data_IF_793822683742
#
_entry.id   IF_793822683742
#
_cell.length_a   1.000
_cell.length_b   1.000
_cell.length_c   1.000
_cell.angle_alpha   90.00
_cell.angle_beta   90.00
_cell.angle_gamma   90.00
#
_symmetry.space_group_name_H-M   'P 1'
#
loop_
_entity.id
_entity.type
_entity.pdbx_description
1 polymer ?
#
# COMPACT_ATOMS: atom_id res chain seq x y z
N UNK A 1 -10.01 0.36 -16.19
CA UNK A 1 -9.22 0.39 -15.32
C UNK A 1 -7.63 1.67 -15.20
N UNK A 2 -7.98 2.06 -14.11
CA UNK A 2 -6.82 3.09 -13.66
C UNK A 2 -5.37 2.88 -14.33
N UNK A 3 -4.98 2.78 -15.42
CA UNK A 3 -3.56 2.84 -15.57
C UNK A 3 -2.55 3.32 -14.32
N UNK A 4 -2.19 4.18 -13.62
CA UNK A 4 -1.09 4.07 -12.96
C UNK A 4 -1.54 3.42 -11.69
N UNK A 5 -2.64 2.55 -11.25
CA UNK A 5 -2.88 1.54 -10.62
C UNK A 5 -1.64 0.35 -11.14
N UNK A 6 -2.21 -0.20 -12.43
CA UNK A 6 -1.58 -0.92 -13.31
C UNK A 6 -0.66 -1.55 -13.47
N UNK A 7 0.34 0.19 -13.60
CA UNK A 7 1.47 0.48 -13.49
C UNK A 7 2.23 0.15 -12.29
N UNK A 8 1.60 0.29 -11.28
CA UNK A 8 1.93 0.01 -9.66
C UNK A 8 2.06 -1.53 -9.21
N UNK A 9 1.26 -1.71 -9.68
CA UNK A 9 1.15 -3.12 -9.79
C UNK A 9 2.50 -3.73 -9.95
N UNK A 10 2.53 -3.46 -11.31
CA UNK A 10 4.27 -4.26 -11.69
C UNK A 10 5.65 -3.94 -10.31
N UNK A 11 5.48 -3.05 -9.47
CA UNK A 11 6.64 -2.67 -8.69
C UNK A 11 6.16 -3.24 -7.50
N UNK A 12 5.26 -3.94 -7.41
CA UNK A 12 5.15 -5.00 -6.45
C UNK A 12 6.25 -5.98 -6.65
N UNK A 13 6.61 -6.71 -4.68
CA UNK A 13 7.17 -8.20 -5.22
C UNK A 13 6.38 -9.24 -6.18
N UNK A 14 7.20 -9.61 -7.05
CA UNK A 14 6.75 -10.70 -7.88
C UNK A 14 5.74 -11.41 -7.53
N UNK A 15 6.07 -12.07 -6.39
CA UNK A 15 5.22 -12.86 -5.73
C UNK A 15 3.64 -12.49 -5.42
N UNK A 16 3.51 -11.18 -5.33
CA UNK A 16 1.86 -10.73 -5.23
C UNK A 16 1.26 -10.49 -6.58
N UNK A 17 2.16 -10.00 -7.64
CA UNK A 17 1.83 -8.99 -9.02
C UNK A 17 0.65 -9.42 -9.41
N UNK A 18 0.62 -10.83 -9.42
CA UNK A 18 -1.03 -11.48 -10.19
C UNK A 18 -2.07 -11.20 -9.14
N UNK A 19 -1.78 -12.39 -8.15
CA UNK A 19 -2.47 -11.47 -7.18
C UNK A 19 -3.22 -9.91 -6.79
N UNK A 20 -2.32 -9.16 -6.78
CA UNK A 20 -2.73 -7.99 -6.83
C UNK A 20 -3.57 -7.27 -8.17
N UNK A 21 -3.03 -8.00 -9.28
CA UNK A 21 -4.13 -7.92 -10.37
C UNK A 21 -5.61 -8.31 -10.23
N UNK A 22 -5.62 -9.80 -9.79
CA UNK A 22 -6.90 -10.22 -8.97
C UNK A 22 -7.60 -9.57 -8.71
N UNK A 23 -7.04 -9.23 -7.57
CA UNK A 23 -7.59 -8.21 -5.99
C UNK A 23 -8.22 -6.84 -6.81
N UNK A 24 -7.16 -6.07 -7.65
CA UNK A 24 -7.87 -4.60 -8.09
C UNK A 24 -8.56 -4.95 -9.38
N UNK A 25 -9.07 -6.07 -9.85
CA UNK A 25 -9.92 -6.80 -10.72
C UNK A 25 -11.70 -6.33 -10.00
N UNK A 26 -11.41 -7.10 -8.98
CA UNK A 26 -12.48 -7.63 -7.86
C UNK A 26 -13.09 -6.14 -7.21
N UNK A 27 -11.88 -5.16 -6.73
CA UNK A 27 -12.18 -3.69 -6.75
C UNK A 27 -13.05 -3.12 -7.62
N UNK A 28 -12.52 -3.40 -8.78
CA UNK A 28 -13.02 -2.44 -9.97
C UNK A 28 -14.72 -3.17 -10.11
N UNK A 29 -14.69 -4.18 -10.10
CA UNK A 29 -15.93 -4.63 -10.06
C UNK A 29 -17.01 -4.31 -8.86
N UNK A 30 -16.55 -4.32 -7.64
CA UNK A 30 -16.92 -3.92 -6.85
C UNK A 30 -17.69 -2.48 -6.52
N UNK A 31 -16.40 -1.49 -6.95
CA UNK A 31 -16.75 -0.40 -7.15
C UNK A 31 -18.16 0.25 -8.12
N UNK A 32 -18.89 1.41 -7.19
CA UNK A 32 -19.93 1.71 -8.12
C UNK A 32 -19.57 3.08 -8.60
N UNK A 33 -20.22 3.62 -9.89
CA UNK A 33 -20.16 4.35 -11.14
C UNK A 33 -19.53 5.67 -10.56
N UNK A 34 -18.46 6.23 -11.18
CA UNK A 34 -17.86 7.16 -10.75
C UNK A 34 -16.91 7.07 -9.28
N UNK A 35 -16.59 5.63 -8.84
CA UNK A 35 -15.61 5.42 -7.96
C UNK A 35 -14.95 4.59 -8.46
N UNK A 36 -13.56 5.03 -8.54
CA UNK A 36 -11.86 4.36 -8.72
C UNK A 36 -11.28 4.60 -7.96
N UNK A 37 -10.75 2.64 -7.43
CA UNK A 37 -9.03 2.37 -6.51
C UNK A 37 -8.34 2.90 -7.06
N UNK A 38 -7.37 3.74 -6.58
CA UNK A 38 -6.21 3.65 -7.17
C UNK A 38 -5.31 4.06 -5.90
N UNK A 39 -4.21 2.34 -6.39
CA UNK A 39 -2.59 2.45 -5.75
C UNK A 39 -1.80 3.51 -5.95
N UNK A 40 -1.85 4.40 -4.45
CA UNK A 40 -0.75 5.45 -4.35
C UNK A 40 0.67 5.12 -4.22
N UNK A 41 0.86 4.16 -3.61
CA UNK A 41 2.31 3.31 -3.39
C UNK A 41 2.09 1.91 -3.08
N UNK A 42 3.00 1.18 -3.83
CA UNK A 42 3.36 -0.29 -3.89
C UNK A 42 5.04 -0.35 -3.77
N UNK A 43 5.96 -0.24 -4.31
CA UNK A 43 6.89 0.34 -3.88
C UNK A 43 7.86 1.53 -3.75
N UNK A 44 8.32 2.01 -2.46
CA UNK A 44 9.09 3.06 -2.05
C UNK A 44 10.93 2.45 -1.89
N UNK A 45 11.69 3.24 -2.45
CA UNK A 45 13.19 3.07 -2.30
C UNK A 45 13.62 3.00 -0.99
N UNK A 46 14.70 2.82 -0.41
CA UNK A 46 15.27 3.42 1.25
C UNK A 46 15.23 4.85 1.32
N UNK A 47 15.72 5.05 0.15
CA UNK A 47 16.33 6.89 -0.11
C UNK A 47 14.72 7.66 -0.23
N UNK A 48 13.76 7.35 -1.07
CA UNK A 48 12.49 7.57 -0.87
C UNK A 48 11.94 7.41 0.50
N UNK A 49 11.97 6.49 1.16
CA UNK A 49 11.69 6.49 2.60
C UNK A 49 12.05 7.17 3.71
N UNK A 50 13.52 7.53 3.46
CA UNK A 50 14.15 8.29 4.37
C UNK A 50 14.09 9.59 4.10
N UNK A 51 13.43 10.23 3.26
CA UNK A 51 12.81 11.31 2.48
C UNK A 51 11.86 12.07 3.11
N UNK A 52 10.96 10.75 3.33
CA UNK A 52 9.43 11.09 3.82
C UNK A 52 9.73 11.09 5.62
N UNK A 53 10.35 10.14 5.67
CA UNK A 53 11.09 10.03 7.46
C UNK A 53 11.62 11.53 7.54
N UNK A 54 12.09 11.95 6.93
CA UNK A 54 12.87 13.59 7.40
C UNK A 54 11.76 14.63 7.65
N UNK A 55 10.53 14.38 6.44
CA UNK A 55 9.02 15.45 6.89
C UNK A 55 8.67 15.13 8.42
N UNK A 56 9.54 16.76 8.70
CA UNK A 56 8.57 17.28 9.93
C UNK A 56 9.78 16.85 11.35
N UNK A 57 10.77 16.70 10.80
CA UNK A 57 11.57 16.25 12.00
C UNK A 57 13.13 17.16 11.36
N UNK A 58 13.73 16.68 10.02
CA UNK A 58 14.76 17.40 10.14
C UNK A 58 14.31 18.50 8.34
N UNK A 59 13.41 18.47 7.95
CA UNK A 59 13.24 19.11 6.89
C UNK A 59 11.70 19.24 7.03
N UNK A 60 10.83 20.89 6.21
CA UNK A 60 10.07 21.13 6.63
C UNK A 60 8.96 20.43 6.53
N UNK A 61 7.87 20.42 6.93
CA UNK A 61 6.60 19.43 6.15
C UNK A 61 5.29 19.05 7.63
N UNK A 62 5.07 17.90 7.37
CA UNK A 62 3.77 17.18 8.25
C UNK A 62 4.86 15.68 8.59
N UNK A 63 4.75 15.27 9.59
CA UNK A 63 5.31 13.56 10.07
C UNK A 63 4.24 12.53 9.09
N UNK A 64 4.87 12.27 8.12
CA UNK A 64 3.89 10.87 7.32
C UNK A 64 4.49 9.99 7.79
N UNK A 65 5.44 9.83 7.98
CA UNK A 65 5.93 8.37 8.62
C UNK A 65 6.36 8.26 9.80
N UNK A 66 6.08 6.98 10.31
CA UNK A 66 7.45 6.66 11.44
C UNK A 66 8.53 5.71 11.02
N UNK A 67 8.42 4.96 10.00
CA UNK A 67 9.54 4.37 9.21
C UNK A 67 11.01 4.62 8.32
N UNK A 68 12.14 4.58 8.53
CA UNK A 68 13.09 4.95 8.42
C UNK A 68 13.57 3.91 6.84
N UNK A 69 14.16 4.42 5.75
CA UNK A 69 14.64 3.12 5.25
C UNK A 69 15.04 1.86 5.39
N UNK A 70 13.84 1.15 4.88
CA UNK A 70 14.16 -0.65 5.29
C UNK A 70 13.23 -1.31 6.50
N UNK A 71 12.52 -0.25 6.99
CA UNK A 71 11.86 -0.34 8.14
C UNK A 71 10.02 -0.40 7.89
N UNK A 72 10.03 -0.32 6.48
CA UNK A 72 8.21 -0.33 5.61
C UNK A 72 8.65 -1.54 4.92
N UNK A 73 7.32 -2.30 4.61
CA UNK A 73 6.70 -3.21 3.94
C UNK A 73 6.82 -2.70 2.14
N UNK A 74 6.47 -1.40 2.36
CA UNK A 74 7.18 -0.63 0.80
C UNK A 74 8.30 -0.85 0.22
N UNK A 75 9.07 -0.78 1.35
CA UNK A 75 10.89 -1.33 0.79
C UNK A 75 10.74 -2.55 0.28
N UNK A 76 10.00 -3.25 0.34
CA UNK A 76 10.17 -4.93 -0.29
C UNK A 76 9.22 -4.79 -1.40
N UNK A 77 8.21 -4.36 -1.74
CA UNK A 77 7.07 -4.42 -2.61
C UNK A 77 6.10 -5.33 -2.07
N UNK A 78 5.69 -5.18 -0.42
CA UNK A 78 5.12 -6.25 -0.10
C UNK A 78 3.70 -4.83 0.89
N UNK A 79 3.35 -4.26 0.22
CA UNK A 79 2.45 -2.85 0.32
C UNK A 79 2.24 -2.31 -0.29
N UNK A 80 0.33 -2.10 0.43
CA UNK A 80 0.28 -1.37 -1.06
C UNK A 80 -0.45 -0.38 -0.20
N UNK A 81 -0.14 1.20 -0.59
CA UNK A 81 -1.35 2.15 -0.16
C UNK A 81 -2.35 2.97 -1.24
N UNK A 82 -3.67 2.92 -0.76
CA UNK A 82 -4.90 3.27 -1.62
C UNK A 82 -5.59 4.35 -1.45
N UNK A 83 -5.88 5.01 -1.92
CA UNK A 83 -7.12 6.29 -2.54
C UNK A 83 -8.60 6.18 -3.53
N UNK A 84 -9.44 6.33 -2.74
CA UNK A 84 -10.60 6.56 -3.67
C UNK A 84 -10.66 7.70 -4.20
N UNK A 85 -10.69 7.57 -5.81
CA UNK A 85 -11.24 8.95 -6.65
C UNK A 85 -12.58 8.85 -7.05
N UNK A 86 -13.74 9.76 -6.07
CA UNK A 86 -15.19 10.19 -6.46
C UNK A 86 -15.33 10.87 -7.90
N UNK A 87 -15.71 10.70 -8.57
CA UNK A 87 -15.79 11.73 -9.45
C UNK A 87 -15.19 12.24 -10.23
N UNK A 88 -14.19 11.73 -9.95
CA UNK A 88 -12.51 12.14 -10.56
C UNK A 88 -11.94 13.17 -9.49
N UNK A 89 -12.40 13.45 -8.01
CA UNK A 89 -11.71 14.06 -7.16
C UNK A 89 -10.97 12.67 -5.66
N UNK A 90 -9.77 13.30 -5.53
CA UNK A 90 -9.32 12.22 -4.50
C UNK A 90 -10.14 12.32 -3.00
N UNK A 91 -11.04 11.37 -2.43
CA UNK A 91 -11.53 10.60 -1.25
C UNK A 91 -10.60 10.19 -0.86
N UNK A 92 -10.51 10.93 0.87
CA UNK A 92 -9.70 10.04 2.31
C UNK A 92 -10.81 9.38 2.82
N UNK A 93 -12.01 9.83 2.81
CA UNK A 93 -12.73 9.17 3.55
C UNK A 93 -13.07 7.83 3.71
N UNK A 94 -12.93 7.09 4.81
CA UNK A 94 -13.30 5.63 5.15
C UNK A 94 -14.98 5.75 5.55
N UNK A 95 -15.38 5.48 4.33
CA UNK A 95 -16.82 5.20 4.07
C UNK A 95 -16.90 3.59 3.46
N UNK A 96 -18.26 3.62 2.72
CA UNK A 96 -18.31 2.01 2.84
C UNK A 96 -18.13 1.35 1.66
N UNK A 97 -17.37 2.49 0.59
CA UNK A 97 -16.76 2.26 -0.36
C UNK A 97 -15.23 1.63 0.05
N UNK A 98 -14.63 2.53 0.98
CA UNK A 98 -13.28 2.36 1.59
C UNK A 98 -13.17 0.86 2.31
N UNK A 99 -14.20 0.69 3.16
CA UNK A 99 -14.44 -0.34 3.92
C UNK A 99 -14.41 -1.90 2.85
N UNK A 100 -15.10 -1.78 1.63
CA UNK A 100 -15.47 -2.53 0.78
C UNK A 100 -13.64 -3.13 0.16
N UNK A 101 -13.03 -1.96 -0.15
CA UNK A 101 -11.59 -2.46 -1.06
C UNK A 101 -10.83 -2.83 0.59
N UNK A 102 -11.03 -3.00 1.73
CA UNK A 102 -10.27 -3.14 2.54
C UNK A 102 -10.47 -4.98 2.58
N UNK A 103 -12.18 -5.02 2.38
CA UNK A 103 -12.88 -6.09 3.05
C UNK A 103 -12.10 -7.14 1.93
N UNK A 104 -12.10 -6.59 0.75
CA UNK A 104 -11.80 -6.93 -0.58
C UNK A 104 -10.33 -7.28 -0.48
N UNK A 105 -9.66 -6.88 -0.14
CA UNK A 105 -7.73 -6.76 0.41
C UNK A 105 -7.58 -8.31 1.38
N UNK A 106 -8.51 -7.80 2.57
CA UNK A 106 -8.15 -9.33 3.68
C UNK A 106 -8.77 -10.17 3.19
N UNK A 107 -10.00 -10.44 2.53
CA UNK A 107 -10.46 -11.85 2.24
C UNK A 107 -9.26 -12.96 1.06
N UNK A 108 -8.52 -11.92 0.94
CA UNK A 108 -7.16 -12.72 -0.01
C UNK A 108 -5.96 -12.69 1.28
N UNK A 109 -6.14 -12.82 2.27
CA UNK A 109 -5.43 -12.86 3.47
C UNK A 109 -4.24 -11.47 3.73
N UNK A 110 -4.79 -10.75 2.89
CA UNK A 110 -3.84 -9.40 3.66
C UNK A 110 -4.23 -8.35 5.12
N UNK A 111 -3.38 -8.40 5.42
CA UNK A 111 -3.58 -7.43 6.66
C UNK A 111 -3.80 -5.51 6.33
N UNK A 112 -5.01 -5.42 6.92
CA UNK A 112 -4.94 -3.94 6.84
C UNK A 112 -4.59 -3.02 7.76
N UNK A 113 -4.36 -2.18 7.74
CA UNK A 113 -3.65 -1.31 9.04
C UNK A 113 -5.10 -0.63 9.53
N UNK A 114 -5.79 -0.12 8.99
CA UNK A 114 -7.15 0.35 9.76
C UNK A 114 -7.18 -0.54 10.79
N UNK A 115 -7.47 -1.76 10.90
CA UNK A 115 -7.25 -2.58 12.10
C UNK A 115 -6.10 -2.09 13.18
N UNK A 116 -5.36 -1.46 13.39
CA UNK A 116 -4.01 -1.19 13.75
C UNK A 116 -4.54 0.19 14.87
N UNK A 117 -3.59 -0.22 16.30
CA UNK A 117 -3.68 0.77 17.33
C UNK A 117 -3.25 2.01 17.19
N UNK A 118 -2.88 2.23 16.20
CA UNK A 118 -2.15 3.53 15.21
C UNK A 118 -3.01 3.10 13.75
N UNK A 119 -4.29 3.85 13.67
CA UNK A 119 -4.64 3.85 12.12
C UNK A 119 -4.07 3.92 11.31
N UNK A 120 -3.52 3.44 10.10
CA UNK A 120 -3.22 3.46 8.45
C UNK A 120 -4.19 3.01 7.61
N UNK A 121 -5.54 3.39 7.56
CA UNK A 121 -6.51 3.06 6.92
C UNK A 121 -6.18 2.81 5.46
N UNK A 122 -5.28 3.60 4.69
CA UNK A 122 -4.78 3.46 3.04
C UNK A 122 -3.83 2.19 2.76
N UNK A 123 -3.28 1.67 4.14
CA UNK A 123 -2.48 0.58 3.97
C UNK A 123 -2.80 -0.59 4.14
N UNK A 124 -2.46 -1.53 3.55
CA UNK A 124 -2.48 -3.28 3.18
C UNK A 124 -1.13 -3.84 3.54
N UNK A 125 -1.56 -4.72 3.51
CA UNK A 125 0.21 -5.30 3.45
C UNK A 125 -0.31 -7.20 3.37
N UNK A 126 0.73 -8.09 2.47
CA UNK A 126 1.11 -9.56 3.10
C UNK A 126 2.58 -9.85 3.07
N UNK A 127 3.39 -10.13 4.22
CA UNK A 127 4.16 -9.88 4.78
C UNK A 127 4.91 -11.34 4.42
N UNK A 128 4.00 -12.46 4.00
CA UNK A 128 4.58 -13.59 4.22
C UNK A 128 4.98 -14.29 5.45
N UNK A 129 4.56 -13.58 6.43
CA UNK A 129 5.32 -13.90 8.05
C UNK A 129 6.48 -13.23 8.07
N UNK A 130 6.97 -12.56 7.47
CA UNK A 130 8.51 -12.14 7.68
C UNK A 130 8.04 -10.96 8.71
N UNK A 131 9.20 -10.84 9.38
CA UNK A 131 9.06 -9.43 10.20
C UNK A 131 9.87 -8.82 9.35
N UNK A 132 10.01 -7.26 9.65
CA UNK A 132 10.74 -6.18 9.29
C UNK A 132 12.47 -6.20 8.91
N UNK A 133 12.67 -7.21 10.58
CA UNK A 133 14.37 -7.32 10.25
C UNK A 133 14.77 -8.45 9.96
N UNK A 134 13.90 -9.62 9.27
CA UNK A 134 14.61 -9.97 8.70
C UNK A 134 14.33 -10.08 6.82
N UNK A 135 13.86 -9.20 6.82
CA UNK A 135 13.70 -8.33 5.22
C UNK A 135 14.77 -7.46 5.12
N UNK A 136 15.05 -6.56 6.37
CA UNK A 136 16.37 -5.73 6.50
C UNK A 136 17.70 -6.91 6.09
N UNK A 137 17.86 -7.53 6.72
CA UNK A 137 18.70 -8.56 6.92
C UNK A 137 19.41 -9.27 5.61
N UNK A 138 18.33 -9.08 5.06
CA UNK A 138 18.81 -9.96 3.33
C UNK A 138 19.20 -9.22 2.59
N UNK A 139 19.25 -7.50 2.80
CA UNK A 139 19.89 -6.47 2.01
C UNK A 139 19.13 -6.67 0.75
N UNK A 140 18.21 -6.91 0.17
CA UNK A 140 17.51 -6.89 -1.13
C UNK A 140 16.10 -6.23 -1.06
N UNK A 141 15.98 -5.72 -2.26
CA UNK A 141 14.52 -5.24 -2.55
C UNK A 141 13.18 -6.68 -2.37
N UNK A 142 14.01 -7.21 -3.18
CA UNK A 142 12.74 -8.37 -3.28
C UNK A 142 13.40 -9.81 -2.88
N UNK A 143 13.06 -9.67 -1.41
CA UNK A 143 13.50 -10.51 -0.86
C UNK A 143 12.89 -12.09 -0.85
N UNK A 144 13.71 -13.35 -0.55
CA UNK A 144 13.05 -14.75 -1.00
C UNK A 144 11.82 -14.44 0.54
N UNK A 145 10.59 -15.01 0.12
CA UNK A 145 9.35 -14.92 0.83
C UNK A 145 9.18 -16.39 1.72
#
# INVERSE_FOLDING_TARGET
>A
MDKTTLDRIKLLHPALREEAAKIYADICAAMPAGVVCRFTHTLRTNEEQDALYALGRSKPGKVVTNAKGGYSYHNYGLAIDFVLLVNGQLSWAVDKNWLAVIAIFESYGWESGHHWKFKDSPHVQKTFGKTIQQLLASGKQYPEL
#
